data_IF_351231872892
#
_entry.id   IF_351231872892
#
_cell.length_a   1.000
_cell.length_b   1.000
_cell.length_c   1.000
_cell.angle_alpha   90.00
_cell.angle_beta   90.00
_cell.angle_gamma   90.00
#
_symmetry.space_group_name_H-M   'P 1'
#
loop_
_entity.id
_entity.type
_entity.pdbx_description
1 polymer ?
#
# COMPACT_ATOMS: atom_id res chain seq x y z
N UNK A 1 -4.60 5.13 26.10
CA UNK A 1 -5.23 3.81 25.40
C UNK A 1 -4.36 2.66 26.25
N UNK A 2 -5.34 1.34 26.88
CA UNK A 2 -4.69 0.15 27.10
C UNK A 2 -4.04 -0.29 25.93
N UNK A 3 -3.19 -0.73 25.85
CA UNK A 3 -2.65 -1.34 24.69
C UNK A 3 -2.79 -2.77 24.56
N UNK A 4 -2.05 -3.18 26.14
CA UNK A 4 -2.81 -4.44 25.92
C UNK A 4 -4.23 -5.16 26.05
N UNK A 5 -5.26 -4.63 26.53
CA UNK A 5 -6.20 -4.99 26.47
C UNK A 5 -6.63 -4.90 25.12
N UNK A 6 -6.29 -4.30 23.74
CA UNK A 6 -6.66 -4.55 22.46
C UNK A 6 -6.06 -5.06 22.01
N UNK A 7 -4.29 -5.56 22.68
CA UNK A 7 -3.34 -6.72 21.82
C UNK A 7 -4.25 -8.22 22.02
N UNK A 8 -4.52 -8.24 23.38
CA UNK A 8 -5.68 -9.62 24.08
C UNK A 8 -6.54 -9.73 23.21
N UNK A 9 -7.01 -8.56 23.13
CA UNK A 9 -8.85 -9.23 22.25
C UNK A 9 -8.29 -9.46 20.80
N UNK A 10 -7.16 -8.93 20.32
CA UNK A 10 -7.21 -10.02 19.06
C UNK A 10 -6.51 -10.96 18.97
N UNK A 11 -5.75 -11.22 19.91
CA UNK A 11 -4.85 -12.88 20.53
C UNK A 11 -5.76 -13.52 20.57
N UNK A 12 -6.60 -13.23 21.77
CA UNK A 12 -7.51 -13.87 22.21
C UNK A 12 -8.89 -14.75 20.93
N UNK A 13 -9.24 -13.45 20.21
CA UNK A 13 -9.64 -13.76 19.31
C UNK A 13 -9.54 -15.00 17.85
N UNK A 14 -8.28 -14.33 17.66
CA UNK A 14 -7.47 -15.22 16.44
C UNK A 14 -6.99 -16.79 16.77
N UNK A 15 -6.35 -16.54 18.15
CA UNK A 15 -5.64 -17.94 18.61
C UNK A 15 -5.69 -18.39 19.81
N UNK A 16 -6.71 -17.58 20.69
CA UNK A 16 -7.54 -18.02 21.61
C UNK A 16 -6.37 -18.01 22.85
N UNK A 17 -5.48 -17.52 22.35
CA UNK A 17 -3.85 -17.08 23.47
C UNK A 17 -4.29 -15.77 24.24
N UNK A 18 -3.91 -15.47 25.48
CA UNK A 18 -2.97 -14.40 26.12
C UNK A 18 -1.89 -13.87 24.88
N UNK A 19 -1.21 -12.62 25.30
CA UNK A 19 -0.48 -12.12 24.67
C UNK A 19 0.82 -12.50 24.51
N UNK A 20 0.90 -12.96 26.06
CA UNK A 20 2.50 -13.77 26.48
C UNK A 20 2.55 -14.68 25.56
N UNK A 21 2.01 -15.77 25.63
CA UNK A 21 1.46 -16.89 24.92
C UNK A 21 2.00 -17.28 23.64
N UNK A 22 1.84 -15.61 22.96
CA UNK A 22 1.38 -15.66 21.53
C UNK A 22 3.19 -16.09 21.12
N UNK A 23 3.56 -16.21 19.75
CA UNK A 23 4.80 -16.04 19.17
C UNK A 23 5.30 -14.46 18.65
N UNK A 24 6.18 -14.12 18.14
CA UNK A 24 6.75 -12.74 17.83
C UNK A 24 5.88 -12.80 16.79
N UNK A 25 5.86 -13.56 15.28
CA UNK A 25 4.64 -13.70 14.51
C UNK A 25 3.04 -13.80 14.90
N UNK A 26 3.00 -14.48 15.48
CA UNK A 26 1.22 -13.99 16.00
C UNK A 26 1.13 -12.64 16.68
N UNK A 27 2.02 -12.16 17.71
CA UNK A 27 2.34 -11.02 17.59
C UNK A 27 2.33 -9.84 16.73
N UNK A 28 3.15 -9.84 15.82
CA UNK A 28 3.11 -8.78 14.96
C UNK A 28 1.57 -8.99 14.03
N UNK A 29 1.19 -9.87 13.58
CA UNK A 29 -0.37 -9.37 13.07
C UNK A 29 -0.99 -9.53 13.97
N UNK A 30 -1.49 -9.63 15.25
CA UNK A 30 -1.86 -8.96 16.08
C UNK A 30 -2.30 -7.30 16.25
N UNK A 31 -1.00 -6.89 16.50
CA UNK A 31 -0.15 -5.55 16.31
C UNK A 31 -0.54 -4.85 14.92
N UNK A 32 -0.29 -5.61 13.73
CA UNK A 32 -0.97 -5.36 12.78
C UNK A 32 -2.37 -5.21 12.72
N UNK A 33 -3.76 -5.98 13.14
CA UNK A 33 -4.48 -5.75 13.07
C UNK A 33 -5.40 -4.11 14.25
N UNK A 34 -4.76 -4.37 15.13
CA UNK A 34 -4.74 -3.35 16.06
C UNK A 34 -4.36 -2.13 15.58
N UNK A 35 -3.34 -2.03 15.25
CA UNK A 35 -2.89 -0.91 14.37
C UNK A 35 -3.94 -0.28 12.78
N UNK A 36 -4.22 -1.27 12.45
CA UNK A 36 -5.10 -1.55 10.98
C UNK A 36 -6.21 -0.43 11.47
N UNK A 37 -6.87 -0.72 12.68
CA UNK A 37 -8.21 -0.42 12.99
C UNK A 37 -8.06 1.10 13.56
N UNK A 38 -6.98 1.38 14.64
CA UNK A 38 -6.75 2.36 15.21
C UNK A 38 -6.49 3.56 13.69
N UNK A 39 -5.87 3.52 13.07
CA UNK A 39 -5.76 4.50 11.45
C UNK A 39 -6.81 4.54 10.78
N UNK A 40 -7.94 3.31 10.59
CA UNK A 40 -9.13 3.07 10.01
C UNK A 40 -10.25 4.37 10.62
N UNK A 41 -10.22 4.25 12.14
CA UNK A 41 -11.05 4.66 12.75
C UNK A 41 -10.64 6.48 13.08
N UNK A 42 -9.14 7.02 12.09
CA UNK A 42 -9.35 8.04 11.89
C UNK A 42 -10.04 8.98 11.03
N UNK A 43 -10.68 10.31 11.49
CA UNK A 43 -11.25 10.93 10.42
C UNK A 43 -10.84 11.44 9.39
N UNK A 44 -11.47 11.44 8.10
CA UNK A 44 -10.58 12.16 6.89
C UNK A 44 -10.31 13.50 6.98
N UNK A 45 -9.10 14.07 6.16
CA UNK A 45 -8.99 15.35 6.59
C UNK A 45 -10.21 15.96 5.38
N UNK A 46 -10.73 17.67 5.83
CA UNK A 46 -11.68 18.42 5.27
C UNK A 46 -10.79 19.50 4.31
N UNK A 47 -11.30 19.55 3.26
CA UNK A 47 -10.78 21.07 2.88
C UNK A 47 -11.75 21.19 1.47
N UNK A 48 -11.37 23.11 1.01
CA UNK A 48 -12.66 23.05 -0.49
C UNK A 48 -11.71 21.82 -1.54
N UNK A 49 -10.45 22.03 -1.42
CA UNK A 49 -9.75 21.08 -2.46
C UNK A 49 -9.20 19.88 -1.84
N UNK A 50 -9.36 19.04 -2.74
CA UNK A 50 -8.46 17.77 -2.85
C UNK A 50 -7.04 17.41 -3.68
N UNK A 51 -6.37 17.25 -3.31
CA UNK A 51 -5.18 16.88 -3.61
C UNK A 51 -4.83 15.23 -3.75
N UNK A 52 -4.96 14.96 -5.51
CA UNK A 52 -4.28 13.65 -5.71
C UNK A 52 -3.14 13.66 -6.04
N UNK A 53 -2.01 13.17 -5.66
CA UNK A 53 -0.54 12.65 -5.95
C UNK A 53 -0.66 11.70 -6.94
N UNK A 54 -0.39 11.87 -8.21
CA UNK A 54 -0.18 10.46 -8.86
C UNK A 54 1.50 10.37 -8.73
N UNK A 55 1.96 8.58 -8.41
CA UNK A 55 3.34 8.51 -8.64
C UNK A 55 3.16 6.89 -9.29
N UNK A 56 4.11 6.51 -9.92
CA UNK A 56 4.31 5.53 -10.20
C UNK A 56 4.65 4.39 -9.23
N UNK A 57 5.23 4.95 -8.12
CA UNK A 57 6.02 4.69 -7.36
C UNK A 57 5.71 5.30 -6.04
N UNK A 58 5.64 4.32 -4.91
CA UNK A 58 5.81 5.02 -3.64
C UNK A 58 6.63 3.88 -2.30
N UNK A 59 7.71 4.42 -2.40
CA UNK A 59 8.66 3.52 -1.44
C UNK A 59 8.20 3.91 0.20
N UNK A 60 7.24 3.53 0.51
CA UNK A 60 6.15 3.58 2.03
C UNK A 60 7.48 3.17 3.33
N UNK A 61 8.08 2.06 2.74
CA UNK A 61 8.97 1.14 3.77
C UNK A 61 7.86 0.58 4.65
N UNK A 62 8.51 -0.32 6.01
CA UNK A 62 7.50 -1.02 6.45
C UNK A 62 6.54 0.12 7.42
N UNK A 63 5.24 -0.22 7.61
CA UNK A 63 4.13 0.36 8.23
C UNK A 63 4.01 0.26 8.99
N UNK A 64 4.48 -0.83 10.28
CA UNK A 64 3.91 -0.81 11.87
C UNK A 64 4.11 0.39 12.56
N UNK A 65 5.95 0.11 12.81
CA UNK A 65 6.08 1.58 13.08
C UNK A 65 6.26 3.03 12.97
N UNK A 66 5.98 3.39 12.11
CA UNK A 66 5.28 4.11 11.44
C UNK A 66 3.96 4.87 11.59
N UNK A 67 3.55 3.83 11.61
CA UNK A 67 2.12 3.88 12.18
C UNK A 67 1.88 4.32 13.74
N UNK A 68 2.42 3.16 14.35
CA UNK A 68 2.33 3.84 15.66
C UNK A 68 2.86 4.82 16.63
N UNK A 69 4.10 5.20 15.79
CA UNK A 69 4.71 6.67 15.94
C UNK A 69 3.66 8.13 15.47
N UNK A 70 2.79 7.66 14.40
CA UNK A 70 1.24 8.90 13.88
C UNK A 70 0.87 8.99 15.03
N UNK A 71 0.42 7.53 15.31
CA UNK A 71 -0.46 7.44 16.14
C UNK A 71 -0.45 7.85 17.78
N UNK A 72 0.79 8.24 17.58
CA UNK A 72 1.30 8.41 19.11
C UNK A 72 1.49 7.30 20.56
N UNK A 73 1.33 6.25 20.10
CA UNK A 73 1.40 4.95 21.08
C UNK A 73 2.62 4.42 20.89
N UNK A 74 3.75 4.57 20.25
CA UNK A 74 5.06 3.87 20.03
C UNK A 74 5.24 3.61 21.03
N UNK A 75 5.56 4.49 21.95
CA UNK A 75 6.49 4.08 23.48
C UNK A 75 5.66 3.36 23.97
N UNK A 76 4.11 3.97 24.18
CA UNK A 76 3.13 2.70 24.96
C UNK A 76 3.44 1.21 24.63
N UNK A 77 3.33 0.99 22.77
CA UNK A 77 3.55 -0.28 22.84
C UNK A 77 4.77 -0.84 22.96
N UNK A 78 6.11 -0.18 23.06
CA UNK A 78 7.16 -0.60 23.31
C UNK A 78 7.32 -1.24 24.75
N UNK A 79 6.82 -0.54 25.88
CA UNK A 79 6.33 -0.43 26.99
C UNK A 79 5.96 -2.15 27.09
N UNK A 80 4.62 -2.20 26.79
CA UNK A 80 3.88 -3.42 26.70
C UNK A 80 4.81 -4.60 26.51
N UNK A 81 5.41 -4.59 25.25
CA UNK A 81 5.97 -5.65 24.47
C UNK A 81 7.07 -5.66 25.70
N UNK A 82 7.61 -5.16 26.29
CA UNK A 82 8.45 -5.11 27.28
C UNK A 82 8.50 -5.87 28.53
N UNK A 83 7.10 -5.66 28.86
CA UNK A 83 6.27 -6.32 30.20
C UNK A 83 6.22 -7.57 29.51
N UNK A 84 6.01 -8.06 28.67
CA UNK A 84 5.71 -9.62 27.85
C UNK A 84 6.65 -10.41 27.65
N UNK A 85 8.41 -9.45 27.74
CA UNK A 85 9.49 -9.83 27.58
C UNK A 85 9.80 -9.95 25.86
N UNK A 86 8.68 -8.99 25.60
CA UNK A 86 9.06 -9.20 23.90
C UNK A 86 9.88 -7.55 23.45
N UNK A 87 10.60 -7.73 22.27
CA UNK A 87 10.83 -6.84 21.81
C UNK A 87 9.71 -6.20 20.20
N UNK A 88 10.01 -4.70 20.47
CA UNK A 88 9.19 -4.42 19.30
C UNK A 88 10.54 -4.74 18.05
N UNK A 89 11.85 -4.35 17.92
CA UNK A 89 12.30 -4.89 17.19
C UNK A 89 12.63 -6.22 16.20
N UNK A 90 12.38 -7.40 16.91
CA UNK A 90 12.13 -8.39 16.45
C UNK A 90 10.69 -9.15 16.06
N UNK A 91 9.88 -8.28 16.79
CA UNK A 91 8.57 -8.27 15.97
C UNK A 91 8.34 -8.04 14.46
N UNK A 92 9.37 -6.66 14.09
CA UNK A 92 8.86 -5.91 13.11
C UNK A 92 9.76 -6.52 12.27
N UNK A 93 10.67 -7.67 12.55
CA UNK A 93 11.17 -8.65 11.39
C UNK A 93 10.44 -9.55 10.36
N UNK A 94 8.81 -9.79 11.24
CA UNK A 94 8.11 -10.28 10.34
C UNK A 94 7.27 -9.82 9.38
N UNK A 95 7.14 -8.62 9.32
CA UNK A 95 6.81 -7.37 8.65
C UNK A 95 7.85 -7.61 6.87
N UNK A 96 6.66 -8.12 6.01
CA UNK A 96 6.74 -7.93 4.96
C UNK A 96 6.74 -6.33 4.15
N UNK A 97 7.97 -5.52 4.09
CA UNK A 97 8.04 -4.83 3.31
C UNK A 97 7.12 -4.36 2.07
N UNK A 98 5.97 -3.64 1.80
CA UNK A 98 5.25 -3.18 0.63
C UNK A 98 6.05 -2.88 -0.60
N UNK A 99 5.99 -3.81 -1.61
CA UNK A 99 7.30 -3.34 -2.73
C UNK A 99 6.76 -2.64 -3.81
N UNK A 100 6.45 -1.46 -3.19
CA UNK A 100 5.38 -0.41 -4.20
C UNK A 100 5.93 0.60 -4.73
N UNK A 101 7.26 0.70 -4.42
CA UNK A 101 8.57 1.69 -4.86
C UNK A 101 10.43 1.37 -4.42
N UNK A 102 10.77 1.95 -5.26
CA UNK A 102 12.25 2.37 -5.23
C UNK A 102 12.94 3.31 -4.73
N UNK A 103 14.40 3.66 -4.37
CA UNK A 103 15.08 4.78 -5.19
C UNK A 103 14.53 6.37 -4.82
N UNK A 104 15.06 7.17 -5.52
CA UNK A 104 14.74 8.44 -4.80
C UNK A 104 13.19 9.10 -5.46
N UNK A 105 12.45 8.52 -6.47
CA UNK A 105 11.36 8.67 -7.16
C UNK A 105 10.15 8.33 -5.57
N UNK A 106 10.15 7.05 -5.47
CA UNK A 106 9.39 6.61 -4.93
C UNK A 106 9.84 7.19 -3.17
N UNK A 107 10.77 6.96 -3.18
CA UNK A 107 11.06 7.85 -1.54
C UNK A 107 10.30 9.40 -1.03
N UNK A 108 10.80 9.88 -2.49
CA UNK A 108 10.39 11.06 -2.46
C UNK A 108 8.37 11.52 -2.24
N UNK A 109 7.76 10.44 -3.33
CA UNK A 109 6.36 10.58 -2.97
C UNK A 109 5.89 10.16 -1.81
N UNK A 110 6.61 8.92 -0.89
CA UNK A 110 6.41 8.42 0.14
C UNK A 110 6.30 9.43 1.47
N UNK A 111 7.34 10.48 1.03
CA UNK A 111 7.45 11.75 2.38
C UNK A 111 6.62 12.58 1.74
N UNK A 112 6.14 13.11 0.92
CA UNK A 112 5.09 13.85 0.16
C UNK A 112 3.63 13.49 0.84
N UNK A 113 3.29 11.80 1.05
CA UNK A 113 2.38 11.86 0.76
C UNK A 113 2.04 12.02 2.57
N UNK A 114 2.93 11.32 3.63
CA UNK A 114 3.31 11.23 4.86
C UNK A 114 3.52 13.26 5.40
N UNK A 115 3.70 13.74 4.29
CA UNK A 115 3.66 15.35 5.12
C UNK A 115 2.26 15.76 4.72
N UNK A 116 1.72 15.55 3.71
CA UNK A 116 0.19 15.85 3.41
C UNK A 116 -0.45 15.49 4.31
N UNK A 117 -0.50 14.05 5.16
CA UNK A 117 -0.91 13.61 6.39
C UNK A 117 -0.66 14.29 7.34
N UNK A 118 0.33 14.51 7.67
CA UNK A 118 1.19 15.36 9.12
C UNK A 118 0.42 16.58 8.89
N UNK A 119 0.33 17.25 7.96
CA UNK A 119 -0.32 19.10 7.72
C UNK A 119 -1.98 18.42 7.90
N UNK A 120 -2.26 17.84 7.84
CA UNK A 120 -3.97 17.53 8.28
C UNK A 120 -4.59 17.72 6.73
N UNK A 121 -4.16 17.79 5.61
CA UNK A 121 -3.97 18.48 3.94
C UNK A 121 -4.89 16.95 3.25
N UNK A 122 -5.99 17.92 2.73
CA UNK A 122 -6.98 16.71 2.63
C UNK A 122 -6.54 16.47 0.84
N UNK A 123 -5.74 15.66 1.08
CA UNK A 123 -5.17 14.98 -0.02
C UNK A 123 -4.39 13.22 0.11
N UNK A 124 -4.50 12.61 -1.19
CA UNK A 124 -4.60 11.47 -1.44
C UNK A 124 -3.26 11.02 -2.59
N UNK A 125 -2.57 9.89 -2.42
CA UNK A 125 -1.95 9.28 -3.25
C UNK A 125 -2.24 8.74 -3.41
N UNK A 126 -2.14 8.13 -5.36
CA UNK A 126 -3.08 7.53 -6.55
C UNK A 126 -1.69 6.95 -6.83
N UNK A 127 -1.41 5.40 -6.90
CA UNK A 127 -0.65 4.38 -7.56
C UNK A 127 -0.90 3.40 -8.10
N UNK A 128 0.06 2.24 -8.13
CA UNK A 128 -0.34 0.42 -8.84
C UNK A 128 0.29 -0.05 -7.60
N UNK A 129 -0.77 -1.46 -7.37
CA UNK A 129 -0.36 -2.47 -6.70
C UNK A 129 0.60 -3.33 -7.25
N UNK A 130 1.57 -3.11 -6.66
CA UNK A 130 2.57 -4.22 -7.43
C UNK A 130 2.70 -5.53 -6.78
N UNK A 131 2.70 -6.22 -7.70
CA UNK A 131 2.75 -7.96 -6.58
C UNK A 131 4.34 -8.17 -6.34
N UNK A 132 5.22 -7.64 -7.42
CA UNK A 132 6.90 -8.58 -7.50
C UNK A 132 7.31 -6.70 -7.68
N UNK A 133 7.11 -5.32 -6.97
CA UNK A 133 7.62 -4.68 -7.20
C UNK A 133 9.08 -4.57 -6.97
N UNK A 134 10.01 -5.48 -5.75
CA UNK A 134 11.09 -5.84 -5.50
C UNK A 134 11.56 -7.33 -6.14
N UNK A 135 12.84 -7.43 -5.60
CA UNK A 135 13.55 -8.64 -5.61
C UNK A 135 13.91 -9.26 -4.65
N UNK A 136 14.01 -10.42 -4.20
CA UNK A 136 14.49 -11.01 -3.33
C UNK A 136 15.63 -11.41 -3.67
N UNK A 137 16.68 -11.40 -3.22
CA UNK A 137 17.93 -11.50 -4.03
C UNK A 137 18.38 -12.67 -3.15
N UNK A 138 19.26 -14.13 -4.13
CA UNK A 138 19.82 -15.33 -3.39
C UNK A 138 21.16 -15.11 -4.23
N UNK A 139 21.85 -15.56 -3.17
CA UNK A 139 22.80 -16.41 -4.04
C UNK A 139 22.99 -18.02 -4.19
N UNK A 140 23.33 -18.25 -5.57
CA UNK A 140 23.19 -19.66 -5.86
C UNK A 140 24.40 -19.83 -7.13
N UNK A 141 25.11 -21.22 -6.76
CA UNK A 141 26.44 -21.49 -6.97
C UNK A 141 27.40 -19.96 -6.94
N UNK A 142 27.51 -19.15 -6.05
CA UNK A 142 28.63 -17.88 -6.21
C UNK A 142 28.14 -16.92 -6.88
N UNK A 143 26.36 -16.89 -7.77
CA UNK A 143 26.03 -16.18 -8.52
C UNK A 143 24.72 -15.60 -7.76
N UNK A 144 24.55 -14.14 -8.16
CA UNK A 144 23.03 -13.50 -7.21
C UNK A 144 22.25 -13.82 -8.16
N UNK A 145 21.02 -13.90 -7.44
CA UNK A 145 20.06 -14.40 -8.64
C UNK A 145 18.64 -13.84 -8.15
N UNK A 146 18.05 -12.59 -8.42
CA UNK A 146 16.59 -12.27 -8.61
C UNK A 146 15.32 -12.67 -8.18
N UNK A 147 14.36 -13.03 -7.14
CA UNK A 147 13.92 -13.99 -7.47
C UNK A 147 12.38 -13.11 -6.92
N UNK A 148 11.44 -13.52 -7.40
CA UNK A 148 10.27 -12.81 -7.24
C UNK A 148 10.13 -12.51 -5.36
N UNK A 149 9.43 -11.36 -4.83
CA UNK A 149 9.41 -11.09 -3.35
C UNK A 149 7.72 -10.74 -3.42
N UNK A 150 6.74 -11.64 -3.05
CA UNK A 150 5.42 -11.43 -2.78
C UNK A 150 5.59 -10.93 -1.21
N UNK A 151 5.01 -9.84 -1.40
CA UNK A 151 4.31 -9.78 -0.13
C UNK A 151 2.89 -9.26 0.49
N UNK A 152 2.30 -9.81 -0.86
CA UNK A 152 0.49 -9.33 -0.93
C UNK A 152 0.36 -10.82 -0.26
N UNK A 153 0.94 -12.05 0.22
CA UNK A 153 0.26 -13.26 0.31
C UNK A 153 -0.18 -13.12 1.87
N UNK A 154 -0.11 -12.67 2.20
CA UNK A 154 -0.51 -12.66 3.69
C UNK A 154 -1.83 -11.08 4.43
N UNK A 155 -2.12 -11.42 5.32
CA UNK A 155 -2.54 -10.38 6.07
C UNK A 155 -1.19 -8.90 5.87
N UNK A 156 -1.94 -8.13 5.17
CA UNK A 156 -1.09 -6.94 5.29
C UNK A 156 -2.02 -5.65 5.45
N UNK A 157 -1.17 -4.46 5.01
CA UNK A 157 -2.01 -3.17 5.06
C UNK A 157 -2.76 -2.59 4.01
N UNK A 158 -2.87 -3.46 3.11
CA UNK A 158 -4.18 -3.47 1.87
C UNK A 158 -5.40 -3.38 2.72
N UNK A 159 -6.46 -2.42 2.41
CA UNK A 159 -7.64 -2.80 2.32
C UNK A 159 -8.62 -2.50 1.19
N UNK A 160 -9.19 -3.74 0.96
CA UNK A 160 -9.81 -3.51 -0.33
C UNK A 160 -11.06 -2.80 -0.45
N UNK A 161 -11.44 -2.20 -1.50
CA UNK A 161 -12.51 -0.90 -2.10
C UNK A 161 -13.42 -1.99 -2.64
N UNK A 162 -14.72 -1.26 -2.48
CA UNK A 162 -15.86 -1.46 -3.85
C UNK A 162 -15.95 -1.02 -5.14
N UNK A 163 -14.89 0.06 -4.96
CA UNK A 163 -14.40 1.06 -5.90
C UNK A 163 -13.64 0.08 -7.03
N UNK A 164 -14.18 0.20 -8.46
CA UNK A 164 -13.48 -0.14 -9.93
C UNK A 164 -14.00 0.62 -10.86
N UNK A 165 -12.90 -0.03 -11.95
CA UNK A 165 -13.01 1.20 -13.26
C UNK A 165 -12.65 0.16 -14.25
N UNK A 166 -12.96 0.80 -15.66
CA UNK A 166 -12.88 -0.04 -17.02
C UNK A 166 -12.03 0.76 -17.53
N UNK A 167 -11.11 0.09 -17.70
CA UNK A 167 -9.77 0.89 -18.39
C UNK A 167 -9.81 0.72 -19.66
N UNK A 168 -10.02 0.95 -21.19
CA UNK A 168 -10.40 0.76 -22.55
C UNK A 168 -8.64 0.84 -22.88
N UNK A 169 -8.02 -0.10 -23.50
CA UNK A 169 -7.27 -0.58 -24.39
C UNK A 169 -7.17 -0.30 -26.13
N UNK A 170 -6.31 -0.21 -26.59
CA UNK A 170 -6.85 -0.41 -28.21
C UNK A 170 -7.31 -1.39 -28.89
N UNK A 171 -6.82 -2.77 -28.04
CA UNK A 171 -7.67 -3.98 -28.39
C UNK A 171 -8.32 -4.93 -27.22
N UNK A 172 -8.61 -4.22 -25.94
CA UNK A 172 -9.04 -4.83 -24.84
C UNK A 172 -9.42 -3.66 -23.93
N UNK A 173 -10.44 -4.41 -22.88
CA UNK A 173 -10.69 -3.66 -21.64
C UNK A 173 -10.24 -4.41 -20.39
N UNK A 174 -9.55 -3.47 -19.36
CA UNK A 174 -9.00 -4.24 -17.85
C UNK A 174 -9.71 -3.19 -17.20
N UNK A 175 -10.68 -4.42 -16.35
CA UNK A 175 -10.89 -4.03 -15.15
C UNK A 175 -9.98 -3.13 -13.70
N UNK A 176 -9.85 -1.85 -13.70
CA UNK A 176 -8.82 -1.70 -12.47
C UNK A 176 -9.87 -1.99 -10.70
N UNK A 177 -8.92 -2.47 -10.22
CA UNK A 177 -9.92 -2.55 -8.73
C UNK A 177 -8.77 -1.71 -7.91
N UNK A 178 -9.92 -1.01 -6.95
CA UNK A 178 -8.90 -0.20 -5.77
C UNK A 178 -8.75 -1.11 -4.78
N UNK A 179 -7.21 -0.57 -4.14
CA UNK A 179 -7.16 -0.83 -2.64
C UNK A 179 -6.22 -0.09 -2.43
N UNK A 180 -6.64 0.20 -1.22
CA UNK A 180 -6.10 1.36 -0.30
C UNK A 180 -5.28 0.89 1.24
N UNK A 181 -4.20 1.50 1.11
CA UNK A 181 -3.63 1.81 2.57
C UNK A 181 -3.53 3.32 3.21
N UNK A 182 -4.11 3.03 4.22
CA UNK A 182 -4.05 3.99 5.63
C UNK A 182 -3.05 5.07 6.13
N UNK A 183 -3.08 6.28 5.82
CA UNK A 183 -1.54 7.18 5.59
C UNK A 183 -2.16 8.17 7.02
N UNK A 184 -1.86 7.11 8.58
CA UNK A 184 -2.01 8.58 9.62
C UNK A 184 -1.32 9.52 9.53
N UNK A 185 -1.78 11.10 9.71
CA UNK A 185 -0.58 12.15 9.91
C UNK A 185 -0.61 12.15 11.38
N UNK A 186 1.59 12.04 11.50
CA UNK A 186 2.10 12.51 12.47
C UNK A 186 1.39 13.97 12.99
N UNK A 187 0.64 13.50 14.29
CA UNK A 187 0.44 14.52 15.56
C UNK A 187 -1.06 15.43 14.50
N UNK A 188 -2.07 15.37 13.35
CA UNK A 188 -2.53 15.53 13.15
C UNK A 188 -4.39 15.20 13.44
N UNK A 189 -3.92 14.01 13.34
CA UNK A 189 -5.23 13.03 14.14
C UNK A 189 -6.43 13.12 12.88
N UNK A 190 -5.49 12.51 11.72
CA UNK A 190 -6.70 12.18 10.48
C UNK A 190 -5.85 11.27 9.95
N UNK A 191 -6.83 10.77 8.79
CA UNK A 191 -5.50 9.93 7.75
C UNK A 191 -5.98 10.06 6.67
N UNK A 192 -5.13 10.05 5.42
CA UNK A 192 -5.03 10.25 3.94
C UNK A 192 -5.26 8.91 3.17
N UNK A 193 -5.27 8.39 2.33
CA UNK A 193 -5.18 7.71 1.56
C UNK A 193 -4.08 7.41 0.51
N UNK A 194 -3.89 6.16 0.64
CA UNK A 194 -2.86 5.78 -0.72
C UNK A 194 -3.71 5.00 -1.60
N UNK A 195 -4.21 5.27 -2.66
CA UNK A 195 -4.99 4.40 -3.59
C UNK A 195 -4.25 3.83 -4.57
N UNK A 196 -4.64 2.29 -4.75
CA UNK A 196 -3.56 1.45 -5.13
C UNK A 196 -4.38 0.74 -6.36
N UNK A 197 -4.53 0.81 -7.96
CA UNK A 197 -4.89 0.13 -8.82
C UNK A 197 -4.26 -1.08 -8.91
N UNK A 198 -5.49 -2.32 -9.25
CA UNK A 198 -4.51 -3.76 -9.31
C UNK A 198 -5.52 -4.27 -10.48
N UNK A 199 -5.23 -4.86 -10.93
CA UNK A 199 -6.02 -5.69 -11.94
C UNK A 199 -6.95 -7.06 -11.29
N UNK A 200 -8.10 -6.91 -11.92
CA UNK A 200 -8.90 -8.34 -11.08
C UNK A 200 -7.99 -9.77 -10.77
N UNK A 201 -7.30 -10.22 -12.06
CA UNK A 201 -6.94 -11.21 -12.24
C UNK A 201 -5.16 -11.15 -12.44
N UNK A 202 -4.07 -10.56 -11.51
CA UNK A 202 -2.62 -10.56 -11.52
C UNK A 202 -2.13 -11.85 -11.57
N UNK A 203 -1.38 -12.01 -13.10
CA UNK A 203 -0.91 -13.28 -13.07
C UNK A 203 0.76 -13.26 -12.13
N UNK A 204 0.52 -14.62 -11.84
CA UNK A 204 1.22 -14.99 -10.06
C UNK A 204 2.38 -15.76 -10.74
N UNK A 205 3.59 -15.68 -10.48
CA UNK A 205 5.24 -15.80 -11.15
C UNK A 205 5.61 -17.03 -9.77
N UNK A 206 5.30 -18.28 -10.25
CA UNK A 206 5.82 -19.11 -8.72
C UNK A 206 7.29 -19.52 -9.13
N UNK A 207 7.85 -19.11 -10.37
CA UNK A 207 9.51 -19.67 -10.28
C UNK A 207 10.09 -18.59 -10.75
N UNK A 208 11.35 -18.01 -10.47
CA UNK A 208 12.34 -16.95 -10.64
C UNK A 208 12.47 -16.72 -12.22
N UNK A 209 12.09 -15.19 -12.41
CA UNK A 209 12.27 -14.36 -13.91
C UNK A 209 11.64 -13.44 -13.72
N UNK A 210 11.26 -12.16 -14.59
CA UNK A 210 10.79 -11.58 -14.73
C UNK A 210 10.35 -11.69 -16.25
N UNK A 211 10.12 -12.46 -16.46
CA UNK A 211 9.71 -12.42 -18.17
C UNK A 211 7.96 -12.04 -18.21
N UNK A 212 7.88 -11.12 -18.89
CA UNK A 212 6.42 -11.28 -19.60
C UNK A 212 6.13 -11.73 -20.83
N UNK A 213 5.15 -11.97 -20.80
CA UNK A 213 4.44 -12.11 -22.10
C UNK A 213 3.81 -11.19 -22.79
N UNK A 214 4.05 -10.79 -23.63
CA UNK A 214 3.28 -9.17 -24.62
C UNK A 214 1.90 -10.04 -24.60
N UNK A 215 1.47 -11.02 -25.20
CA UNK A 215 0.19 -11.39 -25.12
C UNK A 215 -0.98 -11.63 -24.24
N UNK A 216 0.06 -11.92 -23.17
CA UNK A 216 -0.95 -11.59 -21.56
C UNK A 216 -0.94 -10.58 -20.75
N UNK A 217 -0.33 -9.04 -21.42
CA UNK A 217 -0.35 -7.56 -21.25
C UNK A 217 -1.47 -7.25 -19.99
N UNK A 218 -2.49 -7.63 -20.29
CA UNK A 218 -3.48 -7.58 -19.51
C UNK A 218 -3.51 -8.01 -18.04
N UNK A 219 -2.95 -8.90 -17.71
CA UNK A 219 -2.58 -9.86 -16.07
C UNK A 219 -1.58 -9.33 -15.70
N UNK A 220 -0.25 -8.46 -16.39
CA UNK A 220 0.91 -7.93 -16.03
C UNK A 220 1.08 -6.67 -15.79
N UNK A 221 0.00 -5.95 -15.86
CA UNK A 221 0.10 -4.57 -15.94
C UNK A 221 0.62 -4.29 -14.15
N UNK A 222 0.46 -4.97 -13.11
CA UNK A 222 0.20 -5.03 -11.77
C UNK A 222 1.30 -5.89 -11.45
N UNK A 223 1.98 -6.60 -12.25
CA UNK A 223 3.09 -7.81 -11.76
C UNK A 223 4.00 -7.25 -11.21
N UNK A 224 5.20 -6.31 -12.36
CA UNK A 224 6.30 -5.53 -11.58
C UNK A 224 6.53 -4.23 -11.60
N UNK A 225 7.15 -3.82 -11.05
CA UNK A 225 7.47 -2.30 -11.12
C UNK A 225 8.20 -2.25 -12.14
N UNK A 226 9.18 -2.60 -12.32
CA UNK A 226 10.42 -2.35 -13.15
C UNK A 226 10.59 -4.06 -14.28
N UNK A 227 9.75 -3.90 -15.45
CA UNK A 227 10.29 -5.01 -16.44
C UNK A 227 10.88 -4.71 -17.33
N UNK A 228 11.87 -5.36 -17.55
CA UNK A 228 13.01 -5.83 -18.59
C UNK A 228 12.88 -4.84 -19.49
N UNK A 229 12.87 -3.28 -19.50
CA UNK A 229 12.95 -2.38 -20.41
C UNK A 229 14.05 -2.09 -21.49
N UNK A 230 14.92 -3.28 -21.25
CA UNK A 230 15.99 -2.93 -22.63
C UNK A 230 15.79 -3.69 -23.90
N UNK A 231 14.54 -4.13 -23.76
CA UNK A 231 13.55 -4.89 -25.10
C UNK A 231 12.25 -4.03 -24.94
N UNK A 232 11.76 -3.97 -26.59
CA UNK A 232 10.50 -2.85 -26.60
C UNK A 232 9.19 -3.71 -26.26
N UNK A 233 8.86 -4.43 -25.32
CA UNK A 233 7.92 -4.92 -24.65
C UNK A 233 7.63 -4.80 -23.12
N UNK A 234 9.37 -4.80 -22.85
CA UNK A 234 9.25 -4.20 -21.52
C UNK A 234 8.90 -2.50 -21.55
N UNK A 235 9.42 -1.84 -22.66
CA UNK A 235 9.24 -0.69 -22.75
C UNK A 235 7.64 -0.51 -22.76
N UNK A 236 6.51 -1.09 -23.85
CA UNK A 236 5.24 -1.03 -23.74
C UNK A 236 4.72 -1.44 -22.65
N UNK A 237 4.81 -2.52 -21.39
CA UNK A 237 4.22 -2.78 -20.48
C UNK A 237 4.24 -1.57 -19.30
N UNK A 238 5.61 -0.80 -19.50
CA UNK A 238 5.67 0.54 -18.64
C UNK A 238 4.68 1.50 -19.32
N UNK A 239 4.57 1.77 -20.81
CA UNK A 239 3.31 3.01 -21.37
C UNK A 239 2.15 2.51 -20.81
N UNK A 240 2.20 1.20 -20.92
CA UNK A 240 0.56 0.22 -20.48
C UNK A 240 0.25 0.62 -18.87
N UNK A 241 1.18 0.24 -17.84
CA UNK A 241 1.03 0.46 -16.43
C UNK A 241 0.55 2.02 -16.59
N UNK A 242 1.21 2.67 -16.83
CA UNK A 242 1.13 4.59 -16.65
C UNK A 242 -0.14 4.48 -17.10
N UNK A 243 -0.90 4.13 -18.20
CA UNK A 243 -2.10 4.37 -19.48
C UNK A 243 -2.87 4.06 -17.93
N UNK A 244 -2.61 2.55 -17.63
CA UNK A 244 -3.61 2.62 -16.57
C UNK A 244 -3.59 3.00 -15.42
N UNK A 245 -3.00 3.36 -14.56
CA UNK A 245 -3.10 4.48 -13.20
C UNK A 245 -3.67 5.80 -13.50
N UNK A 246 -3.17 5.92 -15.03
CA UNK A 246 -3.48 7.61 -14.80
C UNK A 246 -5.50 7.74 -15.60
N UNK A 247 -5.86 6.63 -15.99
CA UNK A 247 -7.19 6.53 -16.47
C UNK A 247 -7.82 6.32 -15.65
N UNK A 248 -7.66 5.60 -14.55
CA UNK A 248 -8.38 4.69 -13.35
C UNK A 248 -8.06 5.92 -12.24
N UNK A 249 -7.30 6.64 -12.38
CA UNK A 249 -7.04 7.58 -11.01
C UNK A 249 -7.79 8.47 -11.60
N UNK A 250 -8.00 9.43 -12.69
CA UNK A 250 -9.19 10.48 -13.23
C UNK A 250 -10.45 9.79 -13.24
N UNK A 251 -10.69 8.05 -13.67
CA UNK A 251 -12.01 8.32 -13.50
C UNK A 251 -12.33 7.37 -11.72
N UNK A 252 -11.77 8.20 -11.04
CA UNK A 252 -11.81 7.72 -8.95
C UNK A 252 -11.81 9.78 -9.36
N UNK A 253 -11.12 10.66 -9.41
CA UNK A 253 -11.38 11.93 -9.69
C UNK A 253 -12.86 12.41 -9.96
N UNK A 254 -12.90 12.02 -10.97
CA UNK A 254 -14.79 12.49 -11.73
C UNK A 254 -15.84 11.59 -10.77
N UNK A 255 -15.91 10.56 -10.33
CA UNK A 255 -16.21 10.12 -9.49
C UNK A 255 -16.66 10.94 -8.04
N UNK A 256 -15.34 10.82 -7.47
CA UNK A 256 -15.50 11.36 -6.20
C UNK A 256 -16.00 12.95 -6.28
N UNK A 257 -16.10 13.35 -7.48
CA UNK A 257 -16.40 14.86 -7.81
C UNK A 257 -17.83 14.74 -8.27
N UNK A 258 -18.39 13.95 -8.50
CA UNK A 258 -19.70 13.33 -8.85
C UNK A 258 -20.57 13.43 -7.42
N UNK A 259 -19.97 12.07 -6.80
CA UNK A 259 -20.52 12.07 -4.94
C UNK A 259 -20.58 13.13 -4.15
N UNK A 260 -19.62 13.91 -4.18
CA UNK A 260 -20.11 15.46 -3.89
C UNK A 260 -20.98 16.54 -4.50
N UNK A 261 -21.11 16.24 -5.33
CA UNK A 261 -22.21 17.16 -5.93
C UNK A 261 -21.84 18.20 -7.04
N UNK A 262 -20.63 18.08 -7.45
CA UNK A 262 -19.92 19.14 -8.20
C UNK A 262 -20.04 18.54 -9.52
N UNK A 263 -19.98 19.77 -10.29
CA UNK A 263 -19.60 19.49 -12.13
C UNK A 263 -18.10 19.41 -12.12
N UNK A 264 -18.11 18.40 -13.56
CA UNK A 264 -16.84 18.87 -14.22
C UNK A 264 -16.22 19.82 -14.41
N UNK A 265 -17.69 21.20 -14.95
CA UNK A 265 -16.97 22.37 -15.48
C UNK A 265 -16.13 23.02 -13.96
N UNK A 266 -16.44 22.70 -12.93
CA UNK A 266 -15.51 23.29 -11.25
C UNK A 266 -14.57 22.47 -11.33
N UNK A 267 -13.82 21.15 -11.59
CA UNK A 267 -13.36 20.59 -11.36
C UNK A 267 -11.83 21.64 -10.57
N UNK A 268 -11.34 22.84 -10.93
CA UNK A 268 -10.11 23.41 -10.75
C UNK A 268 -10.70 24.02 -9.23
N UNK A 269 -12.01 24.34 -9.00
CA UNK A 269 -12.19 24.72 -7.91
C UNK A 269 -11.76 23.69 -6.52
N UNK A 270 -11.79 22.40 -6.31
CA UNK A 270 -12.22 21.39 -5.86
C UNK A 270 -10.40 20.30 -6.00
N UNK A 271 -10.17 20.44 -7.09
CA UNK A 271 -8.54 19.09 -7.30
C UNK A 271 -7.80 20.18 -7.68
N UNK A 272 -6.76 19.49 -6.88
CA UNK A 272 -5.07 19.58 -7.26
C UNK A 272 -4.64 18.84 -7.83
#
# INVERSE_FOLDING_TARGET
MKIYEKLNDVTNTKWNKKPEDCTNHEIYYAMLEMTYKLCRDLPKPQGERKLYYFSAEFLVGKLLSNNLLALGIFEETEKVLESMGKKLSEIEEYEPEPSLGNGGLGRLAACFLDSIAALGLNGDGVGLNYHYGLFRQRFVNNNQQENPDPWIENESWLEDTVVSFEVPFGGFTQKAIMKDIIVPGAGSKVANRLHLFDVEEPKKFENGGIDFDKNDISHCLTSFLYPDDRYEDGKLLRVYQQYFMVSAGAQLILKELEDNGFSFENISKHVV
#
